data_IF_429171911493
#
_entry.id   IF_429171911493
#
_cell.length_a   1.000
_cell.length_b   1.000
_cell.length_c   1.000
_cell.angle_alpha   90.00
_cell.angle_beta   90.00
_cell.angle_gamma   90.00
#
_symmetry.space_group_name_H-M   'P 1'
#
loop_
_entity.id
_entity.type
_entity.pdbx_description
1 polymer ?
#
# COMPACT_ATOMS: atom_id res chain seq x y z
N UNK A 1 32.59 3.70 -16.97
CA UNK A 1 31.23 3.98 -16.57
C UNK A 1 30.21 2.44 -16.64
N UNK A 2 30.83 2.60 -15.46
CA UNK A 2 29.71 0.99 -15.13
C UNK A 2 28.56 0.84 -15.42
N UNK A 3 27.69 0.16 -17.01
CA UNK A 3 26.58 -0.02 -16.87
C UNK A 3 25.36 -0.98 -15.88
N UNK A 4 24.96 -0.14 -15.33
CA UNK A 4 24.51 -1.04 -14.22
C UNK A 4 23.20 -1.78 -15.22
N UNK A 5 23.66 -3.46 -15.23
CA UNK A 5 22.49 -4.20 -15.53
C UNK A 5 21.02 -4.06 -14.65
N UNK A 6 20.25 -3.64 -16.21
CA UNK A 6 18.71 -3.79 -16.04
C UNK A 6 18.04 -5.21 -15.34
N UNK A 7 17.77 -5.31 -14.30
CA UNK A 7 17.48 -6.19 -13.47
C UNK A 7 16.65 -5.88 -12.44
N UNK A 8 15.85 -7.12 -12.15
CA UNK A 8 14.50 -7.34 -10.83
C UNK A 8 15.47 -8.26 -10.10
N UNK A 9 15.53 -8.18 -8.77
CA UNK A 9 16.08 -8.93 -7.72
C UNK A 9 15.08 -9.27 -6.26
N UNK A 10 15.28 -10.08 -5.44
CA UNK A 10 15.04 -10.02 -4.52
C UNK A 10 15.46 -10.50 -2.84
N UNK A 11 15.61 -10.04 -2.15
CA UNK A 11 15.92 -10.18 -0.83
C UNK A 11 14.82 -10.89 -0.18
N UNK A 12 15.14 -11.58 0.94
CA UNK A 12 14.32 -12.06 1.91
C UNK A 12 14.59 -12.46 3.53
N UNK A 13 13.78 -12.49 4.37
CA UNK A 13 13.88 -12.49 5.68
C UNK A 13 12.56 -13.06 6.29
N UNK A 14 13.14 -14.36 6.88
CA UNK A 14 12.14 -15.04 7.88
C UNK A 14 11.68 -14.42 9.37
N UNK A 15 10.36 -13.53 9.74
CA UNK A 15 10.49 -12.80 10.63
C UNK A 15 9.45 -13.58 11.69
N UNK A 16 9.38 -13.80 12.76
CA UNK A 16 8.86 -15.05 13.95
C UNK A 16 7.56 -14.99 13.42
N UNK A 17 6.85 -13.79 13.02
CA UNK A 17 5.79 -13.75 12.83
C UNK A 17 5.06 -14.08 11.03
N UNK A 18 5.88 -13.78 10.00
CA UNK A 18 5.84 -13.50 8.91
C UNK A 18 7.11 -13.63 7.99
N UNK A 19 7.08 -13.45 6.60
CA UNK A 19 7.98 -13.56 5.94
C UNK A 19 7.95 -12.45 4.97
N UNK A 20 8.76 -11.81 5.16
CA UNK A 20 9.28 -10.26 4.66
C UNK A 20 10.25 -10.47 2.83
N UNK A 21 9.58 -10.25 1.79
CA UNK A 21 10.36 -10.34 0.67
C UNK A 21 10.65 -8.44 0.36
N UNK A 22 11.97 -8.11 -0.02
CA UNK A 22 12.36 -7.35 -1.07
C UNK A 22 12.28 -6.96 -2.43
N UNK A 23 11.57 -7.24 -3.13
CA UNK A 23 12.02 -6.70 -4.84
C UNK A 23 12.62 -5.56 -5.15
N UNK A 24 13.91 -5.69 -6.11
CA UNK A 24 14.61 -4.27 -6.33
C UNK A 24 14.73 -4.63 -7.23
N UNK A 25 14.28 -3.09 -7.87
CA UNK A 25 14.40 -3.31 -9.68
C UNK A 25 15.54 -1.80 -9.88
N UNK A 26 16.52 -2.16 -10.69
CA UNK A 26 17.46 -1.26 -10.82
C UNK A 26 17.79 -0.89 -12.34
N UNK A 27 18.05 0.39 -12.67
CA UNK A 27 18.22 0.96 -13.87
C UNK A 27 17.38 0.51 -15.53
N UNK A 28 15.74 0.58 -15.03
CA UNK A 28 15.09 0.16 -15.71
C UNK A 28 13.98 1.52 -15.42
N UNK A 29 13.89 2.00 -17.23
CA UNK A 29 12.65 2.87 -17.70
C UNK A 29 11.75 3.20 -17.40
N UNK A 30 10.83 1.65 -17.29
CA UNK A 30 9.41 1.74 -16.61
C UNK A 30 9.06 1.11 -15.32
N UNK A 31 9.28 2.04 -14.26
CA UNK A 31 9.22 1.26 -13.02
C UNK A 31 8.04 0.96 -12.81
N UNK A 32 7.07 2.17 -13.29
CA UNK A 32 5.66 1.90 -13.04
C UNK A 32 4.90 0.63 -13.70
N UNK A 33 5.63 0.00 -14.78
CA UNK A 33 5.13 -1.40 -15.39
C UNK A 33 5.71 -2.54 -14.62
N UNK A 34 6.43 -2.65 -14.23
CA UNK A 34 7.32 -3.18 -13.22
C UNK A 34 6.72 -3.23 -12.06
N UNK A 35 6.28 -2.21 -11.18
CA UNK A 35 5.30 -2.00 -10.39
C UNK A 35 3.76 -2.55 -10.70
N UNK A 36 3.04 -2.63 -11.68
CA UNK A 36 1.86 -2.63 -11.70
C UNK A 36 2.10 -4.46 -11.99
N UNK A 37 3.02 -4.82 -12.84
CA UNK A 37 3.14 -6.57 -12.74
C UNK A 37 3.11 -7.04 -11.36
N UNK A 38 4.10 -6.50 -10.67
CA UNK A 38 4.28 -6.94 -9.16
C UNK A 38 2.75 -7.11 -8.48
N UNK A 39 2.30 -6.13 -8.58
CA UNK A 39 1.01 -5.65 -7.48
C UNK A 39 0.29 -6.63 -8.43
N UNK A 40 -0.23 -7.44 -9.92
CA UNK A 40 -1.48 -7.58 -10.35
C UNK A 40 -0.93 -9.08 -10.37
N UNK A 41 0.18 -9.36 -10.25
CA UNK A 41 0.51 -10.64 -9.62
C UNK A 41 0.50 -11.65 -8.65
N UNK A 42 0.26 -10.68 -7.49
CA UNK A 42 0.42 -10.91 -6.10
C UNK A 42 -1.32 -10.66 -5.89
N UNK A 43 -2.22 -10.24 -6.63
CA UNK A 43 -3.30 -10.23 -6.09
C UNK A 43 -3.72 -11.21 -6.79
N UNK A 44 -3.76 -11.76 -8.12
CA UNK A 44 -4.39 -12.52 -9.00
C UNK A 44 -5.98 -12.27 -8.68
N UNK A 45 -6.46 -13.48 -8.51
CA UNK A 45 -7.86 -13.55 -8.00
C UNK A 45 -8.41 -12.76 -6.83
N UNK A 46 -7.95 -12.25 -6.38
CA UNK A 46 -8.10 -11.84 -4.81
C UNK A 46 -8.35 -9.78 -4.65
N UNK A 47 -9.19 -9.96 -4.02
CA UNK A 47 -9.64 -8.66 -3.90
C UNK A 47 -8.38 -8.23 -3.33
N UNK A 48 -8.54 -6.58 -3.60
CA UNK A 48 -7.06 -5.50 -2.94
C UNK A 48 -7.94 -4.52 -2.23
N UNK A 49 -7.31 -4.78 -1.05
CA UNK A 49 -7.81 -3.59 0.22
C UNK A 49 -6.59 -2.45 -0.38
N UNK A 50 -7.30 -1.21 -0.49
CA UNK A 50 -6.24 -0.17 -0.03
C UNK A 50 -6.47 1.09 1.05
N UNK A 51 -5.87 1.08 1.55
CA UNK A 51 -6.02 1.82 2.69
C UNK A 51 -5.11 2.98 2.73
N UNK A 52 -5.64 4.71 2.84
CA UNK A 52 -5.01 5.77 2.59
C UNK A 52 -5.44 6.53 4.12
N UNK A 53 -3.91 6.38 4.50
CA UNK A 53 -4.02 7.56 6.30
C UNK A 53 -3.40 8.50 6.04
N UNK A 54 -4.32 10.00 6.24
CA UNK A 54 -3.23 11.53 5.92
C UNK A 54 -2.05 11.38 6.74
N UNK A 55 -2.51 10.93 8.50
CA UNK A 55 -1.40 10.55 9.59
C UNK A 55 -0.04 10.46 8.54
N UNK A 56 0.45 9.85 7.80
CA UNK A 56 1.48 9.00 7.50
C UNK A 56 1.83 10.54 6.29
N UNK A 57 1.16 11.32 6.05
CA UNK A 57 1.41 12.92 5.07
C UNK A 57 2.39 13.48 6.04
N UNK A 58 3.90 13.56 5.40
CA UNK A 58 4.93 14.46 5.79
C UNK A 58 4.39 16.13 5.81
N UNK A 59 5.03 16.47 7.25
CA UNK A 59 4.86 17.83 7.40
C UNK A 59 5.17 19.03 6.79
N UNK A 60 5.75 18.21 5.68
CA UNK A 60 6.59 19.52 4.71
C UNK A 60 4.98 19.52 3.46
N UNK A 61 4.07 19.05 3.61
CA UNK A 61 3.37 18.20 2.34
C UNK A 61 2.13 19.24 2.65
N UNK A 62 2.26 20.33 1.80
CA UNK A 62 1.67 21.46 2.00
C UNK A 62 0.10 20.80 1.39
N UNK A 63 -0.81 20.02 1.81
CA UNK A 63 -1.45 19.04 1.52
C UNK A 63 -2.58 19.71 2.58
N UNK A 64 -3.82 20.43 2.25
CA UNK A 64 -5.00 19.94 2.64
C UNK A 64 -5.56 18.41 2.88
N UNK A 65 -5.18 18.12 3.81
CA UNK A 65 -5.56 16.61 4.18
C UNK A 65 -7.20 16.48 3.89
N UNK A 66 -8.23 16.95 4.14
CA UNK A 66 -9.49 17.08 4.02
C UNK A 66 -9.81 17.02 2.31
N UNK A 67 -9.36 17.89 1.82
CA UNK A 67 -9.92 18.50 0.66
C UNK A 67 -9.20 16.80 -0.56
N UNK A 68 -8.33 16.93 -0.03
CA UNK A 68 -7.29 15.61 -0.92
C UNK A 68 -8.23 14.51 -0.48
N UNK A 69 -8.71 13.81 1.08
CA UNK A 69 -8.73 12.68 1.25
C UNK A 69 -10.71 12.49 1.00
N UNK A 70 -11.32 13.92 0.78
CA UNK A 70 -12.97 14.03 0.47
C UNK A 70 -12.38 13.45 -1.24
N UNK A 71 -11.78 14.14 -2.08
CA UNK A 71 -11.75 13.86 -3.32
C UNK A 71 -11.45 12.27 -3.63
N UNK A 72 -10.13 11.99 -2.90
CA UNK A 72 -10.26 10.37 -3.04
C UNK A 72 -11.22 9.47 -2.93
N UNK A 73 -12.09 9.79 -2.15
CA UNK A 73 -13.61 9.43 -2.00
C UNK A 73 -14.89 9.18 -2.78
N UNK A 74 -14.25 10.66 -3.63
CA UNK A 74 -15.09 10.53 -4.63
C UNK A 74 -14.60 9.83 -5.85
N UNK A 75 -13.70 9.96 -6.33
CA UNK A 75 -13.26 8.65 -6.94
C UNK A 75 -13.82 7.64 -6.76
N UNK A 76 -13.24 6.81 -5.67
CA UNK A 76 -13.75 5.47 -5.47
C UNK A 76 -15.02 5.27 -5.72
N UNK A 77 -15.72 6.45 -5.41
CA UNK A 77 -17.33 5.99 -5.38
C UNK A 77 -17.27 6.01 -6.85
N UNK A 78 -16.88 6.81 -7.84
CA UNK A 78 -16.83 6.89 -9.08
C UNK A 78 -16.79 5.43 -10.10
N UNK A 79 -15.95 5.03 -9.05
CA UNK A 79 -15.38 3.66 -9.69
C UNK A 79 -16.70 2.50 -9.44
N UNK A 80 -17.30 2.86 -8.46
CA UNK A 80 -18.14 1.80 -7.79
C UNK A 80 -17.65 1.00 -6.78
N UNK A 81 -16.33 1.65 -6.04
CA UNK A 81 -15.73 0.17 -5.43
C UNK A 81 -16.50 0.58 -3.63
N UNK A 82 -16.55 -0.22 -3.04
CA UNK A 82 -16.76 -0.12 -1.68
C UNK A 82 -15.87 0.67 -0.61
N UNK A 83 -16.07 1.30 0.02
CA UNK A 83 -15.27 2.36 1.02
C UNK A 83 -15.88 2.58 2.06
N UNK A 84 -15.09 2.85 2.96
CA UNK A 84 -15.49 3.35 4.49
C UNK A 84 -14.67 4.57 4.83
N UNK A 85 -14.97 5.89 5.00
CA UNK A 85 -14.04 7.41 4.93
C UNK A 85 -14.69 7.56 6.80
N UNK A 86 -13.58 7.81 7.47
CA UNK A 86 -13.67 7.84 9.18
C UNK A 86 -12.39 9.09 9.56
N UNK A 87 -12.94 10.03 9.88
CA UNK A 87 -11.53 10.98 11.05
C UNK A 87 -11.17 10.39 11.89
N UNK A 88 -9.57 10.56 11.98
CA UNK A 88 -8.93 10.07 12.84
C UNK A 88 -8.35 11.15 13.81
N UNK A 89 -7.32 10.53 14.90
CA UNK A 89 -6.98 11.52 15.82
C UNK A 89 -5.53 11.69 15.36
N UNK A 90 -4.78 12.77 14.85
CA UNK A 90 -3.70 13.03 13.98
C UNK A 90 -2.77 12.65 15.50
N UNK A 91 -1.85 12.00 14.80
CA UNK A 91 -0.77 11.47 15.52
C UNK A 91 0.72 12.43 15.07
N UNK A 92 0.85 13.27 16.21
CA UNK A 92 1.74 14.30 16.30
C UNK A 92 3.04 13.57 16.75
N UNK A 93 4.00 13.05 15.89
CA UNK A 93 5.42 12.77 16.41
C UNK A 93 6.10 13.50 17.58
N UNK A 94 5.66 12.29 18.90
CA UNK A 94 6.06 13.57 20.20
C UNK A 94 7.40 13.47 20.22
N UNK A 95 8.19 12.63 19.56
CA UNK A 95 9.62 13.47 19.61
C UNK A 95 10.23 14.14 20.05
N UNK A 96 9.84 15.41 19.22
CA UNK A 96 10.59 16.51 18.74
C UNK A 96 9.93 17.70 19.61
N UNK A 97 10.81 18.29 20.67
CA UNK A 97 10.17 18.81 21.43
C UNK A 97 10.00 20.83 20.77
N UNK A 98 10.85 20.55 19.73
CA UNK A 98 10.38 21.83 19.04
C UNK A 98 8.47 21.66 18.33
N UNK A 99 8.59 20.63 18.02
CA UNK A 99 6.78 20.09 17.11
C UNK A 99 6.24 20.66 17.90
N UNK A 100 6.03 20.13 19.25
CA UNK A 100 5.34 20.54 20.64
C UNK A 100 5.33 21.71 20.77
N UNK A 101 5.86 23.02 20.96
CA UNK A 101 5.97 24.06 21.36
C UNK A 101 4.73 24.70 19.59
N UNK A 102 5.22 24.22 18.42
CA UNK A 102 4.52 24.73 17.47
C UNK A 102 2.67 24.34 17.70
N UNK A 103 2.72 23.08 17.71
CA UNK A 103 1.70 22.73 17.84
C UNK A 103 0.45 23.11 18.74
N UNK A 104 0.94 23.91 19.96
CA UNK A 104 -0.12 24.60 21.26
C UNK A 104 -1.10 24.86 20.20
N UNK A 105 -1.23 25.72 19.66
CA UNK A 105 -2.06 26.97 18.67
C UNK A 105 -3.08 25.71 18.00
N UNK A 106 -3.12 24.68 17.41
CA UNK A 106 -3.87 24.04 16.60
C UNK A 106 -4.93 22.66 17.34
N UNK A 107 -5.53 23.34 17.97
CA UNK A 107 -6.66 22.07 18.81
C UNK A 107 -7.51 21.45 17.72
N UNK A 108 -7.58 21.47 16.40
CA UNK A 108 -8.05 20.75 15.52
C UNK A 108 -7.61 20.04 14.12
N UNK A 109 -6.25 19.80 14.64
CA UNK A 109 -5.04 18.98 14.15
C UNK A 109 -6.02 17.40 13.83
N UNK A 110 -6.70 16.87 12.62
CA UNK A 110 -7.42 15.92 12.10
C UNK A 110 -7.06 15.06 11.05
N UNK A 111 -6.63 13.88 11.28
CA UNK A 111 -6.02 13.00 10.13
C UNK A 111 -7.41 12.32 9.74
N UNK A 112 -7.80 11.52 8.44
CA UNK A 112 -8.56 10.80 7.82
C UNK A 112 -7.71 9.74 7.25
N UNK A 113 -8.31 8.57 7.32
CA UNK A 113 -8.75 7.35 6.69
C UNK A 113 -9.54 6.89 5.96
N UNK A 114 -9.25 6.80 4.45
CA UNK A 114 -9.80 6.00 3.25
C UNK A 114 -9.28 4.62 3.31
N UNK A 115 -10.60 3.48 3.64
CA UNK A 115 -10.31 2.29 3.11
C UNK A 115 -11.12 2.26 2.18
N UNK A 116 -10.87 1.18 0.89
CA UNK A 116 -11.76 0.28 -0.20
C UNK A 116 -11.41 -0.62 -0.49
N UNK A 117 -12.48 -1.40 -1.08
CA UNK A 117 -12.19 -2.90 -1.69
C UNK A 117 -12.13 -2.55 -3.35
N UNK A 118 -11.03 -2.83 -3.54
CA UNK A 118 -10.84 -2.68 -5.02
C UNK A 118 -10.73 -3.94 -5.62
N UNK A 119 -11.92 -5.02 -6.70
CA UNK A 119 -11.86 -6.11 -7.02
C UNK A 119 -11.12 -6.09 -8.08
N UNK A 120 -10.55 -7.49 -8.05
CA UNK A 120 -9.26 -7.93 -8.96
C UNK A 120 -9.78 -7.69 -10.08
N UNK A 121 -10.94 -7.92 -11.05
CA UNK A 121 -11.00 -7.27 -12.50
C UNK A 121 -10.73 -5.82 -12.80
N UNK A 122 -10.57 -4.95 -11.59
CA UNK A 122 -10.92 -3.59 -11.55
C UNK A 122 -9.28 -2.88 -11.01
N UNK A 123 -8.28 -4.03 -11.06
CA UNK A 123 -7.41 -3.60 -10.91
C UNK A 123 -6.75 -3.35 -12.40
N UNK A 124 -6.27 -2.30 -13.12
CA UNK A 124 -6.01 -2.08 -14.02
C UNK A 124 -4.83 -0.66 -13.59
N UNK A 125 -4.22 -0.68 -14.73
CA UNK A 125 -2.67 -0.18 -15.15
C UNK A 125 -3.40 1.59 -14.77
N UNK A 126 -4.40 2.04 -14.80
CA UNK A 126 -5.31 3.26 -15.04
C UNK A 126 -6.06 3.36 -13.71
N UNK A 127 -6.27 2.06 -12.63
CA UNK A 127 -6.36 2.87 -11.19
C UNK A 127 -5.53 2.51 -10.44
N UNK A 128 -4.18 1.70 -11.16
CA UNK A 128 -3.46 1.60 -10.10
C UNK A 128 -2.69 3.13 -10.43
N UNK A 129 -2.12 3.85 -11.19
CA UNK A 129 -1.71 4.83 -11.09
C UNK A 129 -2.45 6.17 -10.48
N UNK A 130 -3.94 5.85 -10.43
CA UNK A 130 -4.99 6.69 -9.73
C UNK A 130 -4.64 6.96 -8.06
N UNK A 131 -4.29 5.39 -7.66
CA UNK A 131 -4.44 5.39 -6.62
C UNK A 131 -3.58 4.89 -5.51
N UNK A 132 -2.43 3.99 -6.84
CA UNK A 132 -0.77 4.34 -5.74
C UNK A 132 0.43 4.83 -6.03
N UNK A 133 0.57 5.85 -6.24
CA UNK A 133 1.81 6.68 -6.33
C UNK A 133 1.95 7.82 -5.26
N UNK A 134 0.86 7.61 -4.19
CA UNK A 134 1.05 8.75 -3.06
C UNK A 134 1.19 8.09 -1.99
N UNK A 135 1.62 9.56 -1.07
CA UNK A 135 1.90 9.25 0.36
C UNK A 135 0.87 8.37 1.26
N UNK A 136 1.36 7.71 2.08
CA UNK A 136 0.11 7.43 3.08
C UNK A 136 -0.40 6.15 2.71
N UNK A 137 -0.10 5.36 1.48
CA UNK A 137 -0.74 4.45 0.89
C UNK A 137 -0.66 2.83 1.35
N UNK A 138 -1.03 2.25 1.84
CA UNK A 138 -0.95 0.76 2.38
C UNK A 138 -2.17 -0.12 1.83
N UNK A 139 -1.40 -1.40 1.16
CA UNK A 139 -2.08 -2.52 0.88
C UNK A 139 -2.08 -3.66 1.04
N UNK A 140 -3.26 -4.06 0.83
CA UNK A 140 -3.32 -5.95 1.71
C UNK A 140 -4.09 -6.62 0.60
N UNK A 141 -3.70 -7.77 0.09
CA UNK A 141 -3.85 -8.67 -0.95
C UNK A 141 -5.16 -9.27 0.50
N UNK A 142 -6.21 -9.56 -0.11
CA UNK A 142 -7.40 -10.12 0.73
C UNK A 142 -7.16 -11.66 0.49
N UNK A 143 -7.44 -12.81 1.29
CA UNK A 143 -7.29 -13.63 0.98
C UNK A 143 -8.37 -14.65 0.04
N UNK A 144 -8.81 -15.61 -0.48
CA UNK A 144 -9.44 -16.06 -0.59
C UNK A 144 -10.69 -16.31 -0.82
N UNK A 145 -12.14 -15.84 -0.78
CA UNK A 145 -13.27 -16.12 -0.25
C UNK A 145 -13.87 -15.00 0.76
N UNK A 146 -12.91 -14.10 0.83
CA UNK A 146 -13.21 -12.83 2.29
C UNK A 146 -14.24 -11.78 1.69
N UNK A 147 -15.23 -11.50 2.74
CA UNK A 147 -16.08 -10.42 2.41
C UNK A 147 -15.66 -9.20 2.34
N UNK A 148 -15.42 -8.33 1.23
CA UNK A 148 -14.67 -7.35 1.66
C UNK A 148 -15.86 -6.44 2.00
N UNK A 149 -16.79 -5.92 2.17
CA UNK A 149 -17.88 -5.17 3.39
C UNK A 149 -17.69 -5.73 5.15
N UNK A 150 -17.37 -6.67 5.38
CA UNK A 150 -17.15 -7.32 6.60
C UNK A 150 -15.32 -6.71 7.18
N UNK A 151 -14.40 -7.03 5.69
CA UNK A 151 -12.93 -6.05 6.12
C UNK A 151 -12.91 -4.97 6.42
N UNK A 152 -13.55 -4.33 5.77
CA UNK A 152 -13.95 -2.87 5.14
C UNK A 152 -14.68 -2.52 6.76
N UNK A 153 -15.57 -2.98 7.52
CA UNK A 153 -16.30 -2.85 8.70
C UNK A 153 -15.40 -3.13 10.17
N UNK A 154 -13.99 -4.21 9.42
CA UNK A 154 -13.29 -4.47 10.47
C UNK A 154 -12.55 -2.98 10.38
N UNK A 155 -11.79 -2.65 9.72
CA UNK A 155 -11.20 -1.27 9.84
C UNK A 155 -11.65 -0.44 10.07
N UNK A 156 -12.72 0.33 10.03
CA UNK A 156 -13.91 0.97 10.35
C UNK A 156 -13.67 1.06 11.91
N UNK A 157 -14.27 -0.46 12.49
CA UNK A 157 -14.12 -0.41 13.72
C UNK A 157 -12.54 -0.61 14.86
N UNK A 158 -12.26 -0.39 14.24
CA UNK A 158 -10.49 -0.72 14.56
C UNK A 158 -10.02 -2.37 14.90
N UNK A 159 -10.95 -2.73 14.68
CA UNK A 159 -10.39 -4.69 14.86
C UNK A 159 -9.21 -5.31 14.54
N UNK A 160 -9.04 -4.50 12.82
CA UNK A 160 -7.75 -5.10 12.14
C UNK A 160 -6.59 -5.13 13.02
N UNK A 161 -6.82 -3.87 13.84
CA UNK A 161 -5.04 -3.02 14.81
C UNK A 161 -5.29 -4.62 15.58
N UNK A 162 -6.56 -5.09 16.24
CA UNK A 162 -6.31 -5.86 17.47
C UNK A 162 -6.08 -7.55 16.93
N UNK A 163 -6.63 -7.87 15.57
CA UNK A 163 -6.10 -8.94 14.63
C UNK A 163 -4.80 -9.18 14.44
N UNK A 164 -4.60 -10.08 13.96
CA UNK A 164 -3.38 -10.15 13.28
C UNK A 164 -3.33 -9.74 11.69
N UNK A 165 -2.72 -9.01 10.83
CA UNK A 165 -3.16 -8.68 9.61
C UNK A 165 -3.21 -9.81 9.15
N UNK A 166 -2.05 -10.96 9.21
CA UNK A 166 -2.11 -12.19 8.38
C UNK A 166 -3.79 -12.93 8.85
N UNK A 167 -4.61 -12.49 9.38
CA UNK A 167 -5.67 -13.49 9.42
C UNK A 167 -6.51 -12.64 8.64
N UNK A 168 -6.40 -11.30 7.83
CA UNK A 168 -7.05 -11.07 6.92
C UNK A 168 -6.45 -10.75 5.65
N UNK A 169 -5.17 -10.63 5.53
CA UNK A 169 -4.18 -10.65 4.45
C UNK A 169 -3.44 -11.72 3.95
N UNK A 170 -4.14 -12.67 2.66
CA UNK A 170 -3.22 -12.97 2.01
C UNK A 170 -1.28 -12.33 1.59
N UNK A 171 -1.11 -11.27 1.56
CA UNK A 171 -0.26 -10.65 1.73
C UNK A 171 -0.40 -9.15 1.98
N UNK A 172 0.66 -8.17 2.55
CA UNK A 172 0.63 -6.72 2.75
C UNK A 172 1.83 -6.27 1.69
N UNK A 173 1.94 -4.96 1.06
CA UNK A 173 2.23 -4.91 -0.18
C UNK A 173 3.13 -3.46 0.16
N UNK A 174 4.05 -2.93 0.29
CA UNK A 174 4.77 -1.62 0.57
C UNK A 174 5.69 -1.26 -0.13
N UNK A 175 5.36 -0.20 -1.24
CA UNK A 175 5.68 0.26 -2.48
C UNK A 175 6.53 1.38 -2.38
N UNK A 176 7.83 1.53 -2.59
CA UNK A 176 8.77 2.41 -2.74
C UNK A 176 9.17 3.18 -3.89
N UNK A 177 8.68 4.00 -4.50
CA UNK A 177 8.50 4.52 -5.89
C UNK A 177 10.40 5.10 -5.74
N UNK A 178 10.51 5.76 -5.45
CA UNK A 178 11.57 6.56 -5.06
C UNK A 178 12.89 5.70 -5.39
N UNK A 179 12.95 4.46 -4.60
CA UNK A 179 14.10 3.95 -4.35
C UNK A 179 14.13 1.92 -5.22
N UNK A 180 13.20 2.70 -5.94
CA UNK A 180 12.89 0.84 -6.55
C UNK A 180 12.50 -0.11 -6.19
N UNK A 181 12.14 -0.47 -4.55
CA UNK A 181 11.28 -1.34 -3.94
C UNK A 181 9.74 -1.49 -3.74
N UNK A 182 9.62 -2.52 -3.87
CA UNK A 182 8.40 -3.51 -3.74
C UNK A 182 8.58 -4.47 -2.31
N UNK A 183 8.05 -3.95 -0.73
CA UNK A 183 8.19 -5.12 -0.03
C UNK A 183 7.18 -5.91 0.22
N UNK A 184 6.64 -7.10 0.61
CA UNK A 184 5.67 -8.18 0.41
C UNK A 184 6.23 -8.48 1.71
N UNK A 185 4.76 -8.39 2.68
CA UNK A 185 5.03 -9.07 4.19
C UNK A 185 4.12 -10.60 3.77
N UNK A 186 4.35 -11.48 4.09
CA UNK A 186 3.24 -12.54 3.82
C UNK A 186 3.55 -14.04 4.76
N UNK A 187 2.58 -14.93 5.42
CA UNK A 187 2.60 -16.11 5.70
C UNK A 187 2.26 -17.11 5.04
N UNK A 188 1.76 -16.25 3.71
CA UNK A 188 1.67 -18.00 2.74
C UNK A 188 2.31 -17.99 1.37
N UNK A 189 3.16 -16.41 0.77
CA UNK A 189 3.92 -16.93 -0.04
C UNK A 189 4.94 -17.50 0.22
N UNK A 190 5.21 -18.22 -1.04
CA UNK A 190 6.40 -18.91 -1.05
C UNK A 190 7.74 -18.45 -1.58
N UNK A 191 9.20 -18.71 -1.38
CA UNK A 191 10.26 -18.01 -2.05
C UNK A 191 10.49 -18.69 -3.37
N UNK A 192 9.92 -19.66 -4.01
CA UNK A 192 9.44 -19.90 -5.07
C UNK A 192 8.33 -19.51 -5.98
N UNK A 193 7.42 -18.80 -5.20
CA UNK A 193 5.97 -18.12 -5.70
C UNK A 193 7.18 -16.60 -6.16
N UNK A 194 7.92 -16.27 -5.64
CA UNK A 194 8.36 -14.89 -5.96
C UNK A 194 9.43 -15.14 -6.24
N UNK A 195 10.41 -16.01 -6.44
CA UNK A 195 11.48 -16.42 -7.84
C UNK A 195 10.67 -16.79 -9.41
N UNK A 196 9.83 -17.23 -8.71
CA UNK A 196 8.91 -17.18 -10.41
C UNK A 196 8.86 -16.03 -10.48
N UNK A 197 7.98 -15.05 -9.96
CA UNK A 197 7.46 -13.60 -10.44
C UNK A 197 9.00 -13.09 -11.03
N UNK A 198 9.98 -12.84 -9.97
CA UNK A 198 10.90 -12.09 -10.10
C UNK A 198 11.33 -12.49 -11.99
N UNK A 199 11.87 -13.61 -11.95
CA UNK A 199 11.88 -14.35 -13.38
C UNK A 199 11.22 -13.91 -14.50
N UNK A 200 10.03 -13.78 -14.23
CA UNK A 200 9.01 -13.57 -15.16
C UNK A 200 9.15 -11.82 -15.71
N UNK A 201 9.47 -11.47 -14.44
CA UNK A 201 9.74 -9.99 -14.84
C UNK A 201 11.15 -9.23 -16.09
N UNK A 202 12.12 -10.49 -15.31
CA UNK A 202 13.52 -9.97 -16.17
C UNK A 202 13.44 -10.67 -17.55
N UNK A 203 12.23 -11.86 -17.95
CA UNK A 203 12.19 -12.07 -19.33
C UNK A 203 11.38 -10.84 -19.88
N UNK A 204 10.42 -10.29 -18.77
CA UNK A 204 9.85 -8.63 -19.74
C UNK A 204 10.26 -7.76 -20.42
N UNK A 205 11.70 -7.78 -19.89
CA UNK A 205 12.21 -6.64 -19.35
C UNK A 205 13.88 -6.67 -20.13
N UNK A 206 14.07 -7.72 -20.65
CA UNK A 206 15.25 -8.04 -21.22
C UNK A 206 15.39 -7.98 -23.08
#
# INVERSE_FOLDING_TARGET
MKLFKKKVKYTHQDVRSHREFVIQYYGLDNLEEIRYKILKTLIGDNNLLVQLDTNLFAMSDRINEKEYIEHRAQLVENYGFPYRLKKIPKIVNRDNIFARLLSLGDKDQSAYLLAFIMPADKVTRETVDTFFPHHGVSLGVCKDGDDGEEILEWIYSGIIEDKAPWDVYKAEVFDNPFIGHTMIKTKVLTKDFIQQMVKDLNESFS
#
